data_IF_782885557901
#
_entry.id   IF_782885557901
#
_cell.length_a   1.000
_cell.length_b   1.000
_cell.length_c   1.000
_cell.angle_alpha   90.00
_cell.angle_beta   90.00
_cell.angle_gamma   90.00
#
_symmetry.space_group_name_H-M   'P 1'
#
loop_
_entity.id
_entity.type
_entity.pdbx_description
1 polymer ?
#
# COMPACT_ATOMS: atom_id res chain seq x y z
N UNK A 1 -13.85 24.51 -43.16
CA UNK A 1 -14.59 25.51 -43.52
C UNK A 1 -15.90 25.88 -43.16
N UNK A 2 -15.98 26.50 -42.56
CA UNK A 2 -16.39 28.10 -43.26
C UNK A 2 -16.32 29.51 -42.18
N UNK A 3 -14.92 30.27 -42.88
CA UNK A 3 -14.61 31.27 -41.93
C UNK A 3 -15.45 32.47 -42.38
N UNK A 4 -15.72 33.14 -41.18
CA UNK A 4 -16.45 34.47 -41.49
C UNK A 4 -16.47 35.60 -40.13
N UNK A 5 -15.10 36.28 -40.16
CA UNK A 5 -15.14 37.57 -39.34
C UNK A 5 -16.76 38.34 -39.34
N UNK A 6 -16.74 38.84 -38.42
CA UNK A 6 -17.03 40.31 -38.37
C UNK A 6 -17.22 41.18 -36.89
N UNK A 7 -15.97 41.77 -37.21
CA UNK A 7 -15.66 43.03 -35.97
C UNK A 7 -17.31 44.16 -36.27
N UNK A 8 -18.42 44.42 -35.60
CA UNK A 8 -19.48 45.21 -35.47
C UNK A 8 -18.79 46.69 -34.65
N UNK A 9 -18.11 47.59 -35.23
CA UNK A 9 -17.91 48.71 -34.58
C UNK A 9 -19.56 49.46 -34.48
N UNK A 10 -20.19 49.35 -33.04
CA UNK A 10 -21.12 50.14 -32.98
C UNK A 10 -20.76 51.71 -33.02
N UNK A 11 -21.36 52.21 -34.17
CA UNK A 11 -21.59 53.21 -34.33
C UNK A 11 -22.80 53.97 -33.15
N UNK A 12 -22.57 55.06 -32.46
CA UNK A 12 -23.42 55.24 -31.37
C UNK A 12 -24.20 56.23 -31.76
N UNK A 13 -25.65 56.19 -31.90
CA UNK A 13 -26.72 57.13 -32.72
C UNK A 13 -28.06 56.51 -32.56
N UNK A 14 -28.69 54.90 -32.49
CA UNK A 14 -29.73 54.55 -32.75
C UNK A 14 -30.28 54.05 -31.45
N UNK A 15 -31.48 55.12 -31.10
CA UNK A 15 -32.33 54.32 -30.25
C UNK A 15 -33.62 53.38 -30.66
N UNK A 16 -33.33 52.20 -31.07
CA UNK A 16 -34.26 51.29 -31.32
C UNK A 16 -33.94 50.14 -30.02
N UNK A 17 -35.03 49.84 -29.78
CA UNK A 17 -35.67 48.83 -28.77
C UNK A 17 -34.96 47.41 -29.62
N UNK A 18 -33.90 46.92 -29.03
CA UNK A 18 -33.72 45.69 -29.74
C UNK A 18 -34.62 44.70 -28.57
N UNK A 19 -35.56 44.27 -29.10
CA UNK A 19 -35.77 42.81 -28.44
C UNK A 19 -35.18 41.43 -29.17
N UNK A 20 -33.79 41.49 -28.64
CA UNK A 20 -32.98 40.40 -28.91
C UNK A 20 -33.58 38.92 -29.01
N UNK A 21 -33.85 37.88 -29.16
CA UNK A 21 -34.60 37.11 -28.99
C UNK A 21 -33.25 36.32 -28.45
N UNK A 22 -34.70 35.81 -26.99
CA UNK A 22 -33.40 35.42 -26.04
C UNK A 22 -32.54 34.01 -25.91
N UNK A 23 -32.22 33.71 -27.44
CA UNK A 23 -30.88 32.85 -27.93
C UNK A 23 -29.87 33.15 -27.85
N UNK A 24 -29.33 34.53 -28.16
CA UNK A 24 -28.10 34.99 -28.12
C UNK A 24 -27.48 35.73 -26.78
N UNK A 25 -28.61 36.06 -25.61
CA UNK A 25 -27.93 36.38 -24.34
C UNK A 25 -27.34 35.11 -23.88
N UNK A 26 -25.84 34.95 -24.49
CA UNK A 26 -24.88 33.56 -23.69
C UNK A 26 -23.83 34.39 -23.33
N UNK A 27 -24.22 35.59 -21.51
CA UNK A 27 -23.20 35.87 -20.66
C UNK A 27 -22.54 35.70 -20.16
N UNK A 28 -22.13 33.83 -20.46
CA UNK A 28 -21.20 33.32 -19.48
C UNK A 28 -20.87 32.00 -20.49
N UNK A 29 -20.22 32.08 -21.16
CA UNK A 29 -18.94 30.95 -21.98
C UNK A 29 -18.65 29.78 -21.04
N UNK A 30 -19.50 28.99 -20.59
CA UNK A 30 -18.87 28.06 -19.27
C UNK A 30 -17.75 27.41 -19.76
N UNK A 31 -16.48 27.54 -18.70
CA UNK A 31 -15.29 27.07 -18.68
C UNK A 31 -15.34 25.64 -18.74
N UNK A 32 -14.72 25.04 -19.90
CA UNK A 32 -14.59 23.57 -19.78
C UNK A 32 -13.54 22.29 -18.60
N UNK A 33 -14.93 21.75 -18.39
CA UNK A 33 -14.65 20.87 -17.29
C UNK A 33 -14.64 21.17 -15.57
N UNK A 34 -15.35 22.19 -15.70
CA UNK A 34 -15.46 22.34 -14.09
C UNK A 34 -16.50 21.40 -13.09
N UNK A 35 -17.42 20.27 -13.86
CA UNK A 35 -17.96 19.43 -12.80
C UNK A 35 -17.65 18.36 -13.07
N UNK A 36 -16.11 18.38 -13.31
CA UNK A 36 -15.71 16.62 -13.29
C UNK A 36 -14.77 16.40 -12.08
N UNK A 37 -15.14 15.77 -11.30
CA UNK A 37 -14.32 15.43 -9.39
C UNK A 37 -12.81 15.12 -10.62
N UNK A 38 -11.82 15.19 -9.66
CA UNK A 38 -10.42 14.87 -10.15
C UNK A 38 -10.11 13.54 -10.76
N UNK A 39 -10.92 12.37 -10.06
CA UNK A 39 -11.04 10.74 -10.41
C UNK A 39 -11.14 10.48 -10.94
N UNK A 40 -12.28 11.20 -11.91
CA UNK A 40 -13.41 11.07 -12.82
C UNK A 40 -12.60 11.26 -14.07
N UNK A 41 -11.41 12.62 -14.15
CA UNK A 41 -11.16 13.16 -14.86
C UNK A 41 -9.60 12.41 -15.30
N UNK A 42 -9.67 11.25 -14.21
CA UNK A 42 -8.03 10.37 -14.66
C UNK A 42 -8.67 8.83 -15.84
N UNK A 43 -9.91 9.31 -15.75
CA UNK A 43 -10.58 8.00 -16.89
C UNK A 43 -10.27 8.11 -18.19
N UNK A 44 -9.37 8.10 -19.21
CA UNK A 44 -9.41 8.18 -20.46
C UNK A 44 -10.68 8.03 -20.89
N UNK A 45 -10.83 8.48 -21.99
CA UNK A 45 -12.19 8.39 -22.73
C UNK A 45 -13.90 8.13 -22.24
N UNK A 46 -13.50 9.19 -21.25
CA UNK A 46 -15.08 8.99 -20.35
C UNK A 46 -16.04 9.32 -20.90
N UNK A 47 -15.97 10.16 -22.50
CA UNK A 47 -17.43 10.24 -22.91
C UNK A 47 -17.72 9.47 -23.43
N UNK A 48 -17.38 7.89 -23.88
CA UNK A 48 -17.68 6.87 -23.82
C UNK A 48 -18.17 5.63 -22.93
N UNK A 49 -17.75 5.90 -21.74
CA UNK A 49 -18.44 4.98 -20.85
C UNK A 49 -19.56 5.56 -19.99
N UNK A 50 -20.79 4.50 -20.01
CA UNK A 50 -22.12 4.91 -19.12
C UNK A 50 -21.54 5.39 -17.85
N UNK A 51 -22.13 6.75 -17.01
CA UNK A 51 -21.97 6.67 -16.30
C UNK A 51 -22.00 6.43 -14.32
N UNK A 52 -22.64 5.00 -14.78
CA UNK A 52 -22.66 3.84 -13.85
C UNK A 52 -20.87 3.46 -13.49
N UNK A 53 -20.97 3.23 -14.83
CA UNK A 53 -19.36 2.44 -15.07
C UNK A 53 -17.95 3.76 -14.67
N UNK A 54 -17.89 4.57 -14.80
CA UNK A 54 -17.12 5.98 -14.75
C UNK A 54 -17.23 6.06 -13.14
N UNK A 55 -18.58 6.02 -12.29
CA UNK A 55 -18.46 6.10 -11.24
C UNK A 55 -17.69 4.90 -10.56
N UNK A 56 -18.27 3.72 -10.77
CA UNK A 56 -17.12 2.60 -10.03
C UNK A 56 -15.65 2.64 -10.14
N UNK A 57 -15.39 2.80 -11.31
CA UNK A 57 -13.86 3.06 -11.65
C UNK A 57 -13.33 4.40 -10.91
N UNK A 58 -13.77 5.42 -10.68
CA UNK A 58 -13.46 6.41 -9.87
C UNK A 58 -13.65 5.92 -8.63
N UNK A 59 -14.14 5.15 -7.77
CA UNK A 59 -13.74 4.16 -6.63
C UNK A 59 -13.05 3.48 -6.73
N UNK A 60 -12.61 2.31 -7.73
CA UNK A 60 -11.68 1.23 -7.77
C UNK A 60 -10.38 1.65 -7.49
N UNK A 61 -10.22 2.93 -8.19
CA UNK A 61 -8.89 3.58 -8.49
C UNK A 61 -8.54 3.75 -7.05
N UNK A 62 -9.40 4.59 -6.71
CA UNK A 62 -9.28 4.81 -4.67
C UNK A 62 -8.85 3.81 -3.81
N UNK A 63 -9.11 2.05 -4.15
CA UNK A 63 -9.01 1.27 -3.87
C UNK A 63 -7.49 0.24 -4.31
N UNK A 64 -7.13 1.08 -5.44
CA UNK A 64 -5.45 0.86 -5.93
C UNK A 64 -4.77 0.46 -4.70
N UNK A 65 -3.64 -0.73 -4.56
CA UNK A 65 -2.69 -1.00 -3.78
C UNK A 65 -1.66 -0.66 -4.19
N UNK A 66 -0.67 -0.08 -4.32
CA UNK A 66 0.32 0.12 -4.72
C UNK A 66 1.77 -1.41 -4.57
N UNK A 67 1.87 -1.05 -6.10
CA UNK A 67 2.94 -2.41 -6.52
C UNK A 67 4.61 -2.24 -5.85
N UNK A 68 5.10 -3.15 -5.85
CA UNK A 68 6.75 -3.34 -5.96
C UNK A 68 7.44 -2.44 -7.05
N UNK A 69 6.26 -2.91 -7.98
CA UNK A 69 6.80 -2.41 -9.49
C UNK A 69 5.44 -1.56 -10.52
N UNK A 70 5.48 -0.29 -10.01
CA UNK A 70 4.65 0.95 -10.83
C UNK A 70 4.82 0.36 -12.14
N UNK A 71 3.91 0.98 -13.24
CA UNK A 71 4.20 1.31 -14.40
C UNK A 71 3.73 2.57 -14.55
N UNK A 72 4.10 3.28 -15.64
CA UNK A 72 3.64 4.36 -16.29
C UNK A 72 2.29 4.13 -16.98
N UNK A 73 0.84 4.23 -16.86
CA UNK A 73 -0.26 3.88 -17.98
C UNK A 73 -0.03 4.07 -19.57
N UNK A 74 0.36 3.36 -20.32
CA UNK A 74 0.26 3.18 -21.79
C UNK A 74 -0.73 4.44 -22.36
N UNK A 75 -1.68 4.39 -22.29
CA UNK A 75 -3.12 5.88 -22.21
C UNK A 75 -2.97 6.35 -20.97
N UNK A 76 -3.08 7.69 -21.04
CA UNK A 76 -3.30 8.42 -20.01
C UNK A 76 -3.94 9.88 -20.14
N UNK A 77 -4.11 10.48 -19.28
CA UNK A 77 -5.00 12.14 -19.24
C UNK A 77 -4.22 12.85 -18.86
N UNK A 78 -3.49 14.49 -18.93
CA UNK A 78 -3.11 14.83 -18.64
C UNK A 78 -2.81 16.07 -17.46
N UNK A 79 -3.82 15.57 -16.90
CA UNK A 79 -3.80 15.59 -14.96
C UNK A 79 -3.26 14.50 -13.99
N UNK A 80 -2.89 13.44 -14.83
CA UNK A 80 -1.79 12.35 -13.44
C UNK A 80 -0.55 12.88 -13.18
N UNK A 81 0.04 14.15 -13.83
CA UNK A 81 1.21 14.58 -13.12
C UNK A 81 0.78 15.41 -12.21
N UNK A 82 -0.30 16.12 -12.49
CA UNK A 82 -0.94 17.20 -11.35
C UNK A 82 -1.50 16.47 -9.96
N UNK A 83 -1.90 15.90 -10.38
CA UNK A 83 -2.48 14.93 -9.23
C UNK A 83 -1.41 14.38 -8.56
N UNK A 84 -0.54 13.82 -9.16
CA UNK A 84 0.85 12.83 -8.26
C UNK A 84 1.20 14.43 -7.14
N UNK A 85 1.87 15.19 -8.22
CA UNK A 85 2.31 16.20 -7.16
C UNK A 85 1.99 16.97 -6.24
N UNK A 86 0.47 16.97 -6.75
CA UNK A 86 -0.31 18.00 -5.09
C UNK A 86 -0.95 17.06 -4.18
N UNK A 87 -1.01 15.05 -4.95
CA UNK A 87 -0.74 14.60 -3.02
C UNK A 87 -0.02 14.46 -2.24
N UNK A 88 1.17 15.23 -2.61
CA UNK A 88 1.95 15.02 -1.43
C UNK A 88 3.37 13.89 -1.46
N UNK A 89 2.94 12.64 -2.51
CA UNK A 89 3.50 11.66 -2.22
C UNK A 89 5.16 11.54 -2.50
N UNK A 90 4.99 12.68 -3.69
CA UNK A 90 6.78 12.94 -4.52
C UNK A 90 6.98 14.06 -3.46
N UNK A 91 8.49 14.09 -3.59
CA UNK A 91 9.31 15.07 -2.57
C UNK A 91 9.74 15.95 -4.02
N UNK A 92 9.45 17.27 -3.73
CA UNK A 92 9.97 18.32 -5.02
C UNK A 92 11.21 19.22 -4.67
N UNK A 93 11.74 19.30 -5.37
CA UNK A 93 13.41 20.64 -4.80
C UNK A 93 12.53 21.77 -4.92
N UNK A 94 12.44 22.69 -3.74
CA UNK A 94 12.55 23.84 -3.10
C UNK A 94 13.28 25.15 -3.98
N UNK A 95 14.35 24.33 -3.50
CA UNK A 95 15.59 25.28 -4.21
C UNK A 95 16.69 24.69 -5.39
N UNK A 96 17.19 25.55 -6.17
CA UNK A 96 17.98 24.77 -7.68
C UNK A 96 19.12 24.54 -6.59
N UNK A 97 19.95 23.44 -7.53
CA UNK A 97 21.09 23.02 -6.89
C UNK A 97 21.55 21.61 -7.55
N UNK A 98 22.62 21.25 -7.15
CA UNK A 98 23.43 20.39 -7.06
C UNK A 98 23.14 19.09 -6.31
N UNK A 99 23.14 17.35 -6.69
CA UNK A 99 22.70 16.54 -5.56
C UNK A 99 24.02 16.18 -5.23
N UNK A 100 24.89 16.27 -4.23
CA UNK A 100 26.16 15.94 -3.51
C UNK A 100 25.92 14.61 -3.23
N UNK A 101 24.98 14.07 -2.80
CA UNK A 101 24.75 12.61 -2.35
C UNK A 101 22.97 12.59 -2.22
N UNK A 102 23.01 10.88 -2.33
CA UNK A 102 21.83 10.01 -2.62
C UNK A 102 22.16 8.95 -1.66
N UNK A 103 20.93 9.05 -0.87
CA UNK A 103 21.17 7.66 0.18
C UNK A 103 19.62 7.22 -0.24
N UNK A 104 19.08 5.91 0.18
CA UNK A 104 17.68 5.30 0.62
C UNK A 104 17.04 6.54 1.21
N UNK A 105 17.42 6.67 2.47
CA UNK A 105 17.42 8.07 3.76
C UNK A 105 17.27 8.88 3.70
N UNK A 106 18.03 9.67 2.83
CA UNK A 106 18.24 10.78 2.52
C UNK A 106 18.85 11.64 1.27
N UNK A 107 18.51 12.95 0.87
CA UNK A 107 19.31 13.23 -0.36
C UNK A 107 19.83 14.72 0.31
N UNK A 108 21.02 14.56 0.03
CA UNK A 108 21.79 16.14 0.05
C UNK A 108 21.86 16.82 -1.24
N UNK A 109 21.63 17.90 -1.21
CA UNK A 109 21.30 19.04 -2.08
C UNK A 109 22.02 20.44 -2.03
N UNK A 110 23.22 20.54 -2.64
CA UNK A 110 23.66 22.04 -2.42
C UNK A 110 23.48 22.91 -3.31
N UNK A 111 22.80 23.66 -2.64
CA UNK A 111 22.33 25.27 -3.59
C UNK A 111 23.23 26.00 -3.47
N UNK A 112 22.89 27.24 -4.44
CA UNK A 112 24.01 28.21 -5.00
C UNK A 112 24.29 29.56 -3.70
N UNK A 113 24.75 29.24 -2.37
CA UNK A 113 25.59 29.68 -1.43
C UNK A 113 25.86 28.40 -0.32
N UNK A 114 26.76 27.72 -0.56
CA UNK A 114 26.87 26.77 0.56
C UNK A 114 26.29 26.01 1.30
N UNK A 115 24.56 26.57 1.20
CA UNK A 115 24.10 25.35 1.92
C UNK A 115 23.46 24.27 1.44
N UNK A 116 23.31 23.46 2.18
CA UNK A 116 23.49 21.88 2.46
C UNK A 116 22.25 21.65 2.71
N UNK A 117 20.92 21.39 1.65
CA UNK A 117 19.66 21.03 2.23
C UNK A 117 19.52 19.51 2.79
N UNK A 118 19.40 18.86 3.67
CA UNK A 118 19.03 17.08 3.74
C UNK A 118 17.89 17.14 3.59
N UNK A 119 17.30 16.31 2.74
CA UNK A 119 15.74 16.00 2.57
C UNK A 119 15.32 14.21 3.43
N UNK A 120 15.05 14.10 4.37
CA UNK A 120 14.97 12.76 4.32
C UNK A 120 13.98 11.92 3.99
N UNK A 121 13.76 10.72 3.86
CA UNK A 121 13.34 10.04 2.69
C UNK A 121 12.35 9.09 3.53
N UNK A 122 11.55 8.73 3.39
CA UNK A 122 10.47 7.43 4.01
C UNK A 122 10.33 6.40 3.65
N UNK A 123 11.08 5.31 4.39
CA UNK A 123 10.94 4.11 3.84
C UNK A 123 10.46 3.06 4.83
N UNK A 124 9.79 2.27 3.66
CA UNK A 124 8.55 0.96 4.53
C UNK A 124 7.80 1.54 5.72
N UNK A 125 7.29 2.65 5.35
CA UNK A 125 6.41 2.94 6.32
C UNK A 125 4.85 2.42 6.46
N UNK A 126 4.34 2.31 7.22
CA UNK A 126 2.60 1.33 7.28
C UNK A 126 2.00 2.70 7.19
N UNK A 127 1.19 2.40 6.11
CA UNK A 127 0.22 3.51 6.01
C UNK A 127 -1.06 3.05 6.56
N UNK A 128 -2.26 3.95 7.10
CA UNK A 128 -3.56 3.46 7.39
C UNK A 128 -4.41 2.17 7.40
N UNK A 129 -4.20 1.59 5.85
CA UNK A 129 -4.23 0.44 5.05
C UNK A 129 -3.54 -0.87 5.30
N UNK A 130 -2.46 -0.55 6.21
CA UNK A 130 -1.27 -1.66 6.00
C UNK A 130 -1.10 -1.54 4.38
N UNK A 131 -0.81 -0.48 3.76
CA UNK A 131 -0.05 -0.99 2.52
C UNK A 131 1.55 -0.30 2.34
N UNK A 132 2.59 -0.39 2.08
CA UNK A 132 3.58 -0.30 1.93
C UNK A 132 3.63 1.36 1.66
N UNK A 133 4.57 2.44 2.33
CA UNK A 133 4.74 3.63 1.71
C UNK A 133 6.58 3.43 1.50
N UNK A 134 6.57 3.44 0.21
CA UNK A 134 8.47 3.79 0.42
C UNK A 134 8.20 4.51 -0.95
N UNK A 135 9.20 6.01 -0.59
CA UNK A 135 10.11 6.56 -1.33
C UNK A 135 11.17 6.37 -1.85
N UNK A 136 11.61 6.02 -3.42
CA UNK A 136 12.49 5.76 -3.90
C UNK A 136 13.19 7.41 -4.70
N UNK A 137 14.43 7.44 -4.55
CA UNK A 137 15.15 8.62 -5.16
C UNK A 137 14.95 8.50 -6.82
N UNK A 138 14.91 9.35 -7.54
CA UNK A 138 14.89 9.09 -9.08
C UNK A 138 16.48 9.72 -9.53
N UNK A 139 17.00 10.77 -8.64
CA UNK A 139 18.05 11.47 -9.25
C UNK A 139 19.07 10.76 -8.73
N UNK A 140 20.37 11.44 -9.77
CA UNK A 140 21.83 10.37 -9.66
C UNK A 140 22.09 11.36 -9.15
N UNK A 141 23.62 11.18 -8.10
CA UNK A 141 24.66 12.08 -7.98
C UNK A 141 25.32 12.77 -8.62
N UNK A 142 25.57 14.20 -8.34
CA UNK A 142 26.29 15.32 -9.56
C UNK A 142 25.01 15.56 -10.62
N UNK A 143 24.05 15.41 -10.64
CA UNK A 143 22.73 15.90 -11.58
C UNK A 143 22.74 17.18 -11.09
N UNK A 144 21.99 18.32 -11.61
CA UNK A 144 22.25 20.19 -11.03
C UNK A 144 20.39 19.63 -11.53
N UNK A 145 19.57 20.02 -10.30
CA UNK A 145 18.14 20.19 -10.25
C UNK A 145 17.78 21.49 -10.35
N UNK A 146 16.43 21.77 -10.81
CA UNK A 146 15.81 23.02 -11.10
C UNK A 146 15.05 23.00 -10.05
N UNK A 147 14.37 24.16 -9.53
CA UNK A 147 13.71 24.21 -8.58
C UNK A 147 11.90 23.86 -9.02
N UNK A 148 11.34 22.99 -8.40
CA UNK A 148 9.90 22.37 -8.44
C UNK A 148 10.06 21.06 -9.11
N UNK A 149 11.68 20.50 -9.91
CA UNK A 149 11.73 19.10 -10.37
C UNK A 149 11.45 18.73 -8.90
N UNK A 150 10.83 16.63 -9.47
CA UNK A 150 10.85 15.97 -8.57
C UNK A 150 11.98 15.17 -8.42
N UNK A 151 12.28 15.15 -7.43
CA UNK A 151 13.63 14.53 -6.53
C UNK A 151 13.77 12.62 -6.47
N UNK A 152 11.91 12.67 -5.61
CA UNK A 152 11.78 11.42 -5.48
C UNK A 152 10.58 11.10 -5.47
N UNK A 153 10.76 9.38 -5.89
CA UNK A 153 8.68 9.22 -6.37
C UNK A 153 8.59 8.19 -5.29
N UNK A 154 7.42 8.13 -4.97
CA UNK A 154 6.67 7.37 -3.69
C UNK A 154 6.21 6.47 -4.38
N UNK A 155 5.37 5.38 -3.58
CA UNK A 155 4.46 4.19 -3.64
C UNK A 155 4.08 3.36 -4.53
N UNK A 156 3.71 4.55 -5.77
CA UNK A 156 2.62 4.30 -7.16
C UNK A 156 2.85 5.65 -7.90
N UNK A 157 4.14 6.19 -8.12
CA UNK A 157 4.24 7.12 -8.78
C UNK A 157 5.62 6.96 -9.55
N UNK A 158 5.37 7.05 -11.05
CA UNK A 158 6.66 7.12 -11.93
C UNK A 158 6.81 8.24 -13.07
N UNK A 159 7.94 8.44 -12.33
CA UNK A 159 8.46 10.18 -13.32
C UNK A 159 7.45 11.10 -12.83
N UNK A 160 6.60 11.20 -11.95
CA UNK A 160 6.27 12.25 -11.61
C UNK A 160 4.69 12.23 -11.82
N UNK A 161 4.12 10.67 -12.45
CA UNK A 161 2.99 10.70 -12.73
C UNK A 161 2.68 9.45 -12.05
N UNK A 162 1.18 9.58 -11.74
CA UNK A 162 0.22 8.44 -11.09
C UNK A 162 -0.01 7.52 -11.50
N UNK A 163 0.75 6.23 -11.23
CA UNK A 163 1.01 4.35 -11.82
C UNK A 163 0.57 4.00 -10.62
N UNK A 164 -0.97 3.48 -10.73
CA UNK A 164 -1.51 2.40 -9.76
C UNK A 164 -1.70 1.71 -10.55
N UNK A 165 -0.81 1.09 -11.33
CA UNK A 165 -0.83 -0.65 -12.06
C UNK A 165 0.25 -0.33 -12.97
N UNK A 166 0.04 -1.80 -13.74
CA UNK A 166 0.94 -2.22 -14.36
C UNK A 166 0.25 -2.48 -15.95
N UNK A 167 0.66 -2.07 -16.87
CA UNK A 167 0.17 -2.10 -18.32
C UNK A 167 0.37 -4.09 -19.07
N UNK A 168 -0.63 -4.19 -19.14
CA UNK A 168 -0.46 -5.90 -19.80
C UNK A 168 -1.36 -6.11 -21.41
N UNK A 169 -0.88 -6.96 -21.87
CA UNK A 169 -1.29 -7.38 -22.91
C UNK A 169 -2.86 -7.94 -22.51
N UNK A 170 -3.90 -8.19 -23.38
CA UNK A 170 -4.97 -8.77 -23.23
C UNK A 170 -6.26 -9.44 -24.52
N UNK A 171 -6.10 -10.17 -24.19
CA UNK A 171 -7.04 -11.15 -25.17
C UNK A 171 -8.64 -10.55 -25.01
N UNK A 172 -9.83 -10.02 -25.80
CA UNK A 172 -10.99 -10.21 -25.67
C UNK A 172 -11.73 -11.31 -26.46
N UNK A 173 -11.97 -12.75 -25.44
CA UNK A 173 -12.54 -13.64 -25.96
C UNK A 173 -13.05 -14.61 -24.96
N UNK A 174 -13.63 -15.33 -25.20
CA UNK A 174 -14.60 -16.70 -24.50
C UNK A 174 -13.45 -17.51 -24.49
N UNK A 175 -13.19 -18.10 -23.35
CA UNK A 175 -12.18 -19.14 -23.20
C UNK A 175 -12.48 -20.56 -22.47
N UNK A 176 -12.97 -21.54 -22.31
CA UNK A 176 -13.40 -22.54 -21.94
C UNK A 176 -14.39 -22.14 -20.72
N UNK A 177 -14.56 -21.70 -20.70
CA UNK A 177 -16.06 -20.43 -19.45
C UNK A 177 -15.37 -20.23 -18.26
N UNK A 178 -14.12 -20.35 -18.48
CA UNK A 178 -12.92 -19.85 -16.98
C UNK A 178 -13.36 -18.15 -17.44
N UNK A 179 -13.64 -17.48 -18.09
CA UNK A 179 -13.81 -16.22 -18.19
C UNK A 179 -15.20 -16.00 -18.38
N UNK A 180 -16.33 -16.78 -17.58
CA UNK A 180 -17.79 -15.85 -17.88
C UNK A 180 -18.10 -15.03 -16.80
N UNK A 181 -19.09 -14.31 -17.02
CA UNK A 181 -19.72 -12.67 -17.09
C UNK A 181 -18.10 -12.14 -16.10
N UNK A 182 -17.85 -11.73 -14.79
CA UNK A 182 -17.07 -10.77 -14.24
C UNK A 182 -15.62 -11.48 -14.14
N UNK A 183 -15.86 -12.62 -14.39
CA UNK A 183 -14.53 -13.43 -14.29
C UNK A 183 -13.17 -13.20 -15.58
N UNK A 184 -12.01 -13.29 -14.75
CA UNK A 184 -10.63 -13.33 -15.60
C UNK A 184 -9.61 -14.34 -15.34
N UNK A 185 -9.19 -14.28 -16.47
CA UNK A 185 -7.79 -15.49 -16.70
C UNK A 185 -6.65 -14.61 -16.68
N UNK A 186 -5.88 -15.06 -15.97
CA UNK A 186 -4.09 -14.58 -15.57
C UNK A 186 -3.50 -15.65 -16.72
N UNK A 187 -2.32 -14.95 -16.74
CA UNK A 187 -0.97 -15.81 -17.44
C UNK A 187 -0.13 -16.02 -16.06
N UNK A 188 0.16 -17.51 -16.14
CA UNK A 188 0.93 -17.88 -14.62
C UNK A 188 2.22 -16.71 -14.83
N UNK A 189 3.02 -16.11 -16.14
CA UNK A 189 4.12 -15.08 -15.99
C UNK A 189 3.79 -14.08 -15.12
N UNK A 190 2.17 -13.54 -15.01
CA UNK A 190 2.43 -12.24 -14.06
C UNK A 190 2.73 -12.96 -12.28
N UNK A 191 2.73 -14.31 -12.13
CA UNK A 191 3.10 -14.49 -10.96
C UNK A 191 4.74 -14.47 -11.08
N UNK A 192 5.22 -15.28 -12.01
CA UNK A 192 7.04 -15.43 -11.84
C UNK A 192 7.82 -13.91 -12.30
N UNK A 193 6.76 -13.36 -12.96
CA UNK A 193 7.77 -11.85 -12.67
C UNK A 193 7.28 -10.67 -11.92
N UNK A 194 6.57 -11.60 -10.56
CA UNK A 194 6.42 -10.25 -10.04
C UNK A 194 5.13 -9.09 -10.17
N UNK A 195 4.70 -9.55 -11.23
CA UNK A 195 4.16 -7.74 -12.08
C UNK A 195 3.10 -7.55 -11.27
N UNK A 196 2.12 -8.24 -10.31
CA UNK A 196 1.30 -8.13 -9.45
C UNK A 196 1.42 -8.05 -8.33
N UNK A 197 2.88 -8.09 -7.46
CA UNK A 197 3.37 -8.09 -6.44
C UNK A 197 3.22 -6.73 -5.38
N UNK A 198 2.62 -6.81 -3.98
CA UNK A 198 2.51 -5.51 -3.49
C UNK A 198 3.30 -5.60 -2.14
N UNK A 199 4.10 -4.78 -1.45
CA UNK A 199 4.08 -4.93 0.32
C UNK A 199 3.04 -4.93 1.09
N UNK A 200 2.65 -5.43 1.81
CA UNK A 200 1.66 -5.52 3.49
C UNK A 200 2.59 -5.43 4.31
N UNK A 201 2.14 -4.41 5.02
CA UNK A 201 2.78 -4.18 6.16
C UNK A 201 1.87 -4.24 7.43
N UNK A 202 2.08 -5.48 8.30
CA UNK A 202 0.69 -5.24 9.39
C UNK A 202 1.58 -5.36 10.65
N UNK A 203 0.66 -4.21 11.62
CA UNK A 203 1.11 -4.18 13.01
C UNK A 203 0.46 -5.20 13.97
N UNK A 204 1.28 -5.87 14.92
CA UNK A 204 0.94 -6.57 15.79
C UNK A 204 1.16 -5.60 16.96
N UNK A 205 0.46 -5.94 18.04
CA UNK A 205 0.73 -5.25 19.52
C UNK A 205 -0.13 -6.50 20.78
N UNK A 206 0.96 -6.21 21.84
CA UNK A 206 0.80 -6.82 23.27
C UNK A 206 1.21 -5.67 24.27
N UNK A 207 0.24 -6.09 24.95
CA UNK A 207 0.66 -4.93 25.97
C UNK A 207 0.49 -5.65 27.61
N UNK A 208 1.32 -5.68 28.35
CA UNK A 208 1.95 -5.92 29.62
C UNK A 208 0.67 -5.50 30.61
N UNK A 209 0.61 -5.97 31.43
CA UNK A 209 -0.96 -5.69 32.57
C UNK A 209 -0.34 -6.30 33.52
N UNK A 210 -0.41 -5.71 34.91
CA UNK A 210 -0.44 -6.00 36.24
C UNK A 210 -2.38 -7.00 36.49
N UNK A 211 -1.79 -7.91 36.44
CA UNK A 211 -3.17 -9.03 37.36
C UNK A 211 -3.06 -9.10 38.40
N UNK A 212 -4.25 -9.24 39.19
CA UNK A 212 -4.39 -9.67 40.72
C UNK A 212 -2.98 -10.52 41.71
N UNK A 213 -2.76 -11.60 40.73
CA UNK A 213 -1.86 -12.89 40.99
C UNK A 213 -0.42 -12.40 40.50
N UNK A 214 -0.09 -11.21 39.95
CA UNK A 214 1.35 -10.74 39.89
C UNK A 214 1.33 -9.43 38.41
N UNK A 215 2.77 -9.22 38.20
CA UNK A 215 3.27 -8.65 36.88
C UNK A 215 3.14 -9.87 35.43
N UNK A 216 2.72 -9.44 34.47
CA UNK A 216 2.82 -10.19 33.44
C UNK A 216 4.94 -9.50 33.27
N UNK A 217 5.40 -11.02 32.50
CA UNK A 217 6.85 -10.92 32.15
C UNK A 217 6.45 -11.00 30.90
N UNK A 218 7.83 -10.33 30.27
CA UNK A 218 8.30 -10.95 28.66
C UNK A 218 9.53 -11.54 29.19
N UNK A 219 9.19 -13.00 28.64
CA UNK A 219 10.75 -13.95 28.40
C UNK A 219 10.56 -14.34 27.66
N UNK A 220 11.93 -14.96 26.91
CA UNK A 220 12.62 -16.09 26.40
C UNK A 220 12.07 -17.12 26.21
N UNK A 221 12.19 -17.88 27.70
CA UNK A 221 12.30 -19.03 27.93
C UNK A 221 10.63 -18.93 27.96
N UNK A 222 10.05 -19.64 27.41
CA UNK A 222 8.38 -20.39 27.69
C UNK A 222 8.41 -21.79 27.79
N UNK A 223 8.18 -22.03 29.33
CA UNK A 223 7.89 -23.43 29.51
C UNK A 223 6.92 -23.88 28.51
N UNK A 224 6.59 -25.53 28.43
CA UNK A 224 6.56 -26.41 27.66
C UNK A 224 5.92 -26.32 25.96
N UNK A 225 7.32 -25.31 25.55
CA UNK A 225 7.17 -24.90 24.35
C UNK A 225 8.38 -25.24 23.54
N UNK A 226 8.18 -25.89 22.17
CA UNK A 226 9.49 -26.29 21.33
C UNK A 226 10.92 -25.44 21.02
N UNK A 227 11.48 -25.29 21.52
CA UNK A 227 12.92 -24.75 20.82
C UNK A 227 12.84 -24.32 19.54
N UNK A 228 12.07 -25.20 18.57
CA UNK A 228 12.35 -24.50 17.46
C UNK A 228 11.29 -23.13 17.18
N UNK A 229 10.10 -22.87 17.86
CA UNK A 229 9.32 -21.77 18.34
C UNK A 229 10.27 -20.26 18.65
N UNK A 230 11.15 -20.57 19.76
CA UNK A 230 11.68 -20.23 20.64
C UNK A 230 13.18 -19.52 19.63
N UNK A 231 13.57 -19.61 18.80
CA UNK A 231 14.35 -19.49 17.93
C UNK A 231 14.67 -18.31 17.48
N UNK A 232 13.66 -17.45 16.93
CA UNK A 232 13.44 -16.67 16.27
C UNK A 232 13.76 -15.16 17.38
N UNK A 233 13.45 -15.55 18.75
CA UNK A 233 13.85 -14.91 20.02
C UNK A 233 14.85 -14.30 20.48
N UNK A 234 14.55 -12.68 20.71
CA UNK A 234 15.85 -12.56 21.66
C UNK A 234 16.20 -13.07 22.84
N UNK A 235 17.07 -12.53 23.43
CA UNK A 235 17.09 -12.38 24.99
C UNK A 235 16.14 -12.28 26.34
N UNK A 236 15.71 -10.81 25.31
CA UNK A 236 14.43 -10.43 26.13
C UNK A 236 13.18 -10.99 25.57
N UNK A 237 13.16 -11.95 25.01
CA UNK A 237 11.36 -12.91 24.35
C UNK A 237 10.93 -11.83 23.74
N UNK A 238 11.07 -11.42 22.61
CA UNK A 238 10.97 -10.42 21.56
C UNK A 238 11.71 -11.27 20.43
N UNK A 239 10.94 -10.70 18.82
CA UNK A 239 10.97 -11.17 17.90
C UNK A 239 12.40 -10.81 17.16
N UNK A 240 13.73 -11.00 16.92
CA UNK A 240 14.54 -10.27 16.00
C UNK A 240 14.27 -9.37 14.83
N UNK A 241 15.11 -8.75 14.50
CA UNK A 241 14.28 -7.93 13.61
C UNK A 241 15.12 -8.39 11.78
N UNK A 242 14.53 -8.62 11.08
CA UNK A 242 14.87 -9.23 10.25
C UNK A 242 14.56 -10.92 10.22
N UNK A 243 13.72 -11.64 11.23
CA UNK A 243 13.95 -12.82 10.75
C UNK A 243 12.59 -13.17 10.30
N UNK A 244 12.49 -14.45 9.19
CA UNK A 244 11.28 -14.66 8.57
C UNK A 244 10.80 -15.07 9.74
N UNK A 245 9.08 -15.20 9.30
CA UNK A 245 8.54 -15.73 10.43
C UNK A 245 7.16 -16.51 9.89
N UNK A 246 6.41 -17.35 10.40
CA UNK A 246 5.33 -18.09 10.02
C UNK A 246 4.19 -18.34 11.14
N UNK A 247 3.31 -19.31 10.23
CA UNK A 247 2.24 -18.89 11.05
C UNK A 247 2.49 -19.49 12.58
N UNK A 248 2.01 -19.66 13.30
CA UNK A 248 2.40 -20.24 14.45
C UNK A 248 3.37 -19.79 15.29
N UNK A 249 4.54 -19.07 14.36
CA UNK A 249 5.89 -18.77 15.17
C UNK A 249 5.21 -17.17 16.82
N UNK A 250 6.36 -17.35 17.74
CA UNK A 250 5.99 -16.27 18.49
C UNK A 250 6.99 -15.28 18.51
N UNK A 251 6.14 -14.11 18.32
CA UNK A 251 6.60 -12.45 17.76
C UNK A 251 6.83 -12.15 19.38
N UNK A 252 6.48 -12.74 20.58
CA UNK A 252 6.24 -11.73 21.63
C UNK A 252 6.51 -12.59 22.67
N UNK A 253 7.22 -13.45 23.40
CA UNK A 253 7.12 -14.27 24.80
C UNK A 253 6.83 -14.01 25.96
N UNK A 254 5.35 -13.99 26.15
CA UNK A 254 4.69 -13.09 27.66
C UNK A 254 3.87 -14.12 28.46
N UNK A 255 4.50 -14.33 29.49
CA UNK A 255 4.08 -15.00 30.84
C UNK A 255 3.00 -14.26 31.74
N UNK A 256 1.46 -14.98 31.67
CA UNK A 256 0.67 -14.35 32.92
C UNK A 256 1.38 -15.56 33.93
N UNK A 257 1.45 -14.97 35.34
CA UNK A 257 1.44 -15.60 36.34
C UNK A 257 0.02 -16.11 36.96
N UNK A 258 -0.08 -17.20 37.33
CA UNK A 258 -1.11 -17.99 37.28
C UNK A 258 -1.07 -19.19 38.99
N UNK A 259 -1.84 -18.05 39.80
CA UNK A 259 -1.53 -19.07 40.76
C UNK A 259 -2.57 -20.55 40.60
N UNK A 260 -1.35 -21.20 40.99
CA UNK A 260 -1.46 -22.62 40.78
C UNK A 260 -2.56 -23.64 42.32
N UNK A 261 -3.82 -23.22 41.57
CA UNK A 261 -5.06 -24.10 42.86
C UNK A 261 -4.95 -25.36 42.12
N UNK A 262 -4.83 -26.22 42.71
CA UNK A 262 -4.20 -27.56 42.51
C UNK A 262 -5.56 -28.11 42.00
N UNK A 263 -6.60 -27.30 42.70
CA UNK A 263 -8.35 -27.53 42.56
C UNK A 263 -8.39 -27.67 41.50
N UNK A 264 -8.01 -26.62 40.55
CA UNK A 264 -8.89 -26.18 39.07
C UNK A 264 -8.52 -27.28 37.50
N UNK A 265 -7.54 -28.21 38.53
CA UNK A 265 -7.29 -29.00 37.08
C UNK A 265 -8.16 -30.35 37.35
N UNK A 266 -8.10 -30.85 35.89
CA UNK A 266 -8.86 -32.08 36.08
C UNK A 266 -7.87 -33.27 36.97
N UNK A 267 -8.59 -34.45 37.28
CA UNK A 267 -7.71 -35.15 37.92
C UNK A 267 -7.15 -35.96 37.23
N UNK A 268 -7.25 -36.18 35.91
CA UNK A 268 -6.58 -37.00 34.71
C UNK A 268 -5.25 -36.27 34.88
N UNK A 269 -5.66 -34.79 34.69
CA UNK A 269 -4.21 -34.07 34.28
C UNK A 269 -3.46 -33.67 35.66
N UNK A 270 -4.16 -34.00 36.82
CA UNK A 270 -3.31 -33.96 38.18
C UNK A 270 -2.44 -35.52 37.66
N UNK A 271 -2.64 -36.98 37.31
CA UNK A 271 -2.37 -38.32 37.49
C UNK A 271 -1.23 -38.09 36.22
N UNK A 272 -1.34 -37.46 35.02
CA UNK A 272 -0.58 -37.25 34.17
C UNK A 272 0.81 -36.93 35.04
N UNK A 273 0.56 -35.55 35.67
CA UNK A 273 1.94 -34.85 36.21
C UNK A 273 2.30 -35.66 37.12
N UNK A 274 1.49 -36.39 38.00
CA UNK A 274 2.17 -37.27 39.02
C UNK A 274 2.82 -38.49 38.50
N UNK A 275 2.43 -39.02 37.44
CA UNK A 275 3.35 -39.80 36.78
C UNK A 275 4.19 -39.47 36.15
N UNK A 276 4.77 -38.22 35.09
CA UNK A 276 5.58 -38.19 34.52
C UNK A 276 6.76 -36.99 34.84
N UNK A 277 6.35 -36.73 36.40
CA UNK A 277 7.02 -36.29 37.50
C UNK A 277 7.41 -34.40 36.73
N UNK A 278 6.44 -33.81 36.31
CA UNK A 278 6.01 -32.70 35.23
C UNK A 278 5.76 -31.29 36.62
N UNK A 279 6.74 -30.67 37.14
CA UNK A 279 6.62 -29.69 37.85
C UNK A 279 5.74 -28.57 37.59
N UNK A 280 4.50 -28.53 38.27
CA UNK A 280 3.62 -27.34 38.02
C UNK A 280 4.13 -26.16 37.39
N UNK A 281 3.71 -25.65 36.44
CA UNK A 281 4.17 -24.29 35.51
C UNK A 281 3.21 -23.30 36.93
N UNK A 282 3.99 -22.48 37.47
CA UNK A 282 3.09 -21.37 37.69
C UNK A 282 2.91 -19.99 36.81
N UNK A 283 2.97 -20.40 35.74
CA UNK A 283 2.92 -19.24 34.81
C UNK A 283 2.32 -19.84 33.72
N UNK A 284 0.83 -19.37 32.74
CA UNK A 284 0.58 -19.88 31.56
C UNK A 284 0.68 -18.65 30.55
N UNK A 285 1.09 -19.24 29.54
CA UNK A 285 1.43 -19.25 28.12
C UNK A 285 0.51 -17.67 27.73
N UNK A 286 0.94 -16.16 27.28
CA UNK A 286 0.04 -15.51 26.82
C UNK A 286 0.55 -14.92 26.14
N UNK A 287 1.68 -15.74 25.36
CA UNK A 287 2.82 -14.95 24.09
C UNK A 287 1.68 -14.24 22.84
N UNK A 288 2.17 -13.23 22.19
CA UNK A 288 1.62 -12.98 20.74
C UNK A 288 2.45 -14.10 19.81
N UNK A 289 1.66 -14.81 19.72
CA UNK A 289 1.58 -15.47 18.39
C UNK A 289 0.99 -15.04 16.67
N UNK A 290 1.62 -15.44 15.82
CA UNK A 290 1.44 -14.80 14.45
C UNK A 290 -0.02 -15.78 14.31
N UNK A 291 -1.10 -14.93 13.59
CA UNK A 291 -2.38 -15.76 13.23
C UNK A 291 -2.04 -16.09 12.49
N UNK A 292 -2.94 -17.19 12.25
CA UNK A 292 -3.59 -18.30 10.48
C UNK A 292 -3.62 -17.36 9.15
N UNK A 293 -2.49 -17.78 8.36
CA UNK A 293 -2.13 -17.21 7.46
C UNK A 293 -1.44 -15.74 7.03
N UNK A 294 -0.91 -15.66 8.54
CA UNK A 294 0.60 -14.52 8.92
C UNK A 294 1.63 -15.27 8.26
N UNK A 295 2.40 -14.89 7.04
CA UNK A 295 3.97 -15.06 6.97
C UNK A 295 4.79 -13.73 6.41
N UNK A 296 5.96 -13.90 6.83
CA UNK A 296 6.39 -12.39 6.37
C UNK A 296 7.80 -12.49 7.16
N UNK A 297 8.33 -10.77 6.99
CA UNK A 297 9.86 -10.30 7.82
C UNK A 297 9.60 -9.52 8.58
N UNK A 298 10.12 -9.39 9.44
CA UNK A 298 9.78 -8.70 10.73
C UNK A 298 10.78 -7.28 10.25
N UNK A 299 10.10 -5.86 9.78
CA UNK A 299 10.68 -4.97 9.41
C UNK A 299 11.33 -4.10 10.89
N UNK A 300 10.27 -3.82 11.40
CA UNK A 300 10.76 -2.91 12.86
C UNK A 300 9.99 -3.57 14.11
N UNK A 301 10.65 -3.58 15.37
CA UNK A 301 10.24 -3.93 16.98
C UNK A 301 10.23 -2.67 17.76
N UNK A 302 9.37 -2.02 18.16
CA UNK A 302 8.96 -0.95 18.40
C UNK A 302 8.85 -1.46 20.63
N UNK A 303 9.22 -1.28 21.37
CA UNK A 303 9.62 -1.49 22.98
C UNK A 303 8.70 -0.33 23.18
N UNK A 304 7.84 0.25 24.03
CA UNK A 304 6.89 1.78 24.18
C UNK A 304 7.06 0.84 25.61
N UNK A 305 7.54 1.85 26.75
CA UNK A 305 7.63 1.89 28.23
C UNK A 305 6.82 3.36 28.39
N UNK A 306 5.43 3.05 29.40
CA UNK A 306 4.68 4.25 29.65
C UNK A 306 5.40 4.18 31.32
N UNK A 307 6.26 5.44 31.33
CA UNK A 307 7.04 5.50 32.71
C UNK A 307 5.77 6.93 33.05
N UNK A 308 4.69 6.45 33.66
CA UNK A 308 3.69 7.42 34.16
C UNK A 308 4.17 7.70 35.52
N UNK A 309 3.81 8.68 36.62
CA UNK A 309 3.89 8.81 37.70
C UNK A 309 2.90 8.18 39.02
N UNK A 310 2.29 6.70 38.23
CA UNK A 310 1.57 5.79 38.79
C UNK A 310 2.23 4.28 39.45
N UNK A 311 2.35 3.64 39.62
CA UNK A 311 3.02 2.42 40.64
C UNK A 311 2.85 1.29 39.31
N UNK A 312 2.03 1.73 38.54
CA UNK A 312 1.57 0.75 36.82
C UNK A 312 2.81 1.02 35.92
N UNK A 313 3.69 0.60 35.50
CA UNK A 313 4.43 0.43 34.63
C UNK A 313 3.77 -0.20 33.23
N UNK A 314 2.99 0.68 32.34
CA UNK A 314 2.51 -0.56 31.19
C UNK A 314 3.73 -0.91 29.91
N UNK A 315 4.25 -1.91 29.59
CA UNK A 315 4.94 -1.84 28.45
C UNK A 315 4.28 -2.72 27.39
N UNK A 316 4.25 -1.79 26.41
CA UNK A 316 3.32 -2.06 24.92
C UNK A 316 4.99 -2.11 24.02
N UNK A 317 4.82 -3.72 23.05
CA UNK A 317 5.50 -4.47 22.27
C UNK A 317 4.45 -3.86 20.95
N UNK A 318 5.29 -3.44 19.97
CA UNK A 318 4.78 -3.24 18.15
C UNK A 318 5.95 -4.25 17.58
N UNK A 319 4.90 -5.02 16.69
CA UNK A 319 5.91 -5.85 15.64
C UNK A 319 5.59 -5.12 14.28
N UNK A 320 6.13 -4.75 13.82
CA UNK A 320 6.07 -4.42 11.96
C UNK A 320 6.43 -5.89 11.33
N UNK A 321 5.63 -6.48 10.62
CA UNK A 321 5.82 -7.77 9.83
C UNK A 321 5.44 -7.43 8.33
N UNK A 322 6.79 -7.24 7.43
CA UNK A 322 6.05 -6.80 6.07
C UNK A 322 6.14 -8.33 5.34
N UNK A 323 4.59 -8.60 4.87
CA UNK A 323 4.27 -9.47 3.69
C UNK A 323 4.23 -9.17 2.60
N UNK A 324 5.00 -10.19 1.49
CA UNK A 324 4.97 -10.02 0.12
C UNK A 324 3.67 -10.66 -0.23
N UNK A 325 3.37 -9.92 -0.98
CA UNK A 325 1.84 -9.94 -1.53
C UNK A 325 1.97 -10.69 -2.97
N UNK A 326 1.76 -11.92 -3.62
CA UNK A 326 1.70 -12.08 -5.10
C UNK A 326 0.68 -12.33 -5.07
N UNK A 327 -0.13 -11.97 -6.44
CA UNK A 327 -1.38 -12.29 -7.20
C UNK A 327 -1.87 -14.17 -7.00
N UNK A 328 -3.03 -14.20 -6.60
CA UNK A 328 -3.54 -15.59 -5.99
C UNK A 328 -5.15 -15.49 -6.83
N UNK A 329 -5.49 -17.21 -7.45
CA UNK A 329 -6.75 -17.07 -7.51
C UNK A 329 -7.67 -16.43 -6.33
N UNK A 330 -9.05 -15.63 -6.84
CA UNK A 330 -9.90 -15.28 -5.60
C UNK A 330 -9.25 -13.42 -5.72
N UNK A 331 -8.12 -13.07 -5.89
CA UNK A 331 -7.58 -11.47 -6.01
C UNK A 331 -8.83 -10.89 -7.32
N UNK A 332 -9.00 -9.56 -6.82
CA UNK A 332 -10.08 -8.59 -7.53
C UNK A 332 -8.81 -8.17 -8.38
N UNK A 333 -9.10 -7.82 -9.60
CA UNK A 333 -8.54 -7.13 -10.52
C UNK A 333 -9.56 -5.90 -11.04
N UNK A 334 -8.82 -4.88 -11.80
CA UNK A 334 -9.63 -3.62 -12.09
C UNK A 334 -9.00 -3.09 -12.96
N UNK A 335 -9.97 -2.50 -14.20
CA UNK A 335 -10.15 -1.60 -15.30
C UNK A 335 -10.53 -0.25 -14.72
N UNK A 336 -9.59 0.90 -15.50
CA UNK A 336 -10.84 2.38 -15.44
C UNK A 336 -11.64 2.40 -16.10
N UNK A 337 -11.90 1.56 -16.78
CA UNK A 337 -13.40 1.80 -16.89
C UNK A 337 -14.80 1.13 -16.87
N UNK A 338 -14.32 0.70 -15.24
CA UNK A 338 -15.58 0.23 -14.63
C UNK A 338 -15.62 -1.57 -14.69
N UNK A 339 -14.77 -1.82 -15.79
CA UNK A 339 -14.61 -3.83 -15.79
C UNK A 339 -14.15 -4.40 -14.31
N UNK A 340 -14.38 -5.38 -13.41
CA UNK A 340 -13.88 -5.21 -12.47
C UNK A 340 -13.81 -6.90 -12.61
N UNK A 341 -13.07 -7.80 -12.46
CA UNK A 341 -13.30 -9.20 -12.05
C UNK A 341 -12.42 -9.73 -11.28
N UNK A 342 -12.59 -11.40 -10.55
CA UNK A 342 -12.17 -11.80 -9.57
C UNK A 342 -11.13 -12.55 -10.84
N UNK A 343 -10.01 -13.67 -10.28
CA UNK A 343 -8.99 -14.05 -10.90
C UNK A 343 -9.69 -16.09 -11.03
N UNK A 344 -10.15 -16.68 -11.78
CA UNK A 344 -10.55 -17.81 -11.69
C UNK A 344 -9.57 -18.69 -11.75
N UNK A 345 -8.98 -18.60 -12.43
CA UNK A 345 -7.46 -19.63 -12.93
C UNK A 345 -6.31 -18.77 -13.54
N UNK A 346 -5.34 -19.56 -12.98
CA UNK A 346 -3.90 -19.06 -13.66
C UNK A 346 -3.49 -20.09 -14.63
N UNK A 347 -3.11 -19.51 -15.95
CA UNK A 347 -3.11 -20.56 -16.77
C UNK A 347 -1.72 -20.52 -17.32
N UNK A 348 -1.08 -21.91 -16.95
CA UNK A 348 0.44 -21.69 -18.16
C UNK A 348 0.61 -21.19 -19.31
N UNK A 349 1.85 -20.37 -19.30
CA UNK A 349 1.98 -19.85 -20.45
C UNK A 349 1.84 -20.33 -21.74
N UNK A 350 2.18 -21.90 -21.83
CA UNK A 350 1.55 -22.62 -22.98
C UNK A 350 -0.17 -22.85 -23.71
N UNK A 351 -0.79 -22.92 -22.58
CA UNK A 351 -2.11 -22.81 -22.83
C UNK A 351 -2.60 -22.03 -23.28
N UNK A 352 -2.05 -20.42 -22.78
CA UNK A 352 -2.65 -19.25 -23.16
C UNK A 352 -2.62 -18.55 -24.72
N UNK A 353 -3.03 -17.98 -25.74
CA UNK A 353 -3.56 -17.86 -26.61
C UNK A 353 -2.08 -16.84 -26.96
N UNK A 354 -1.74 -17.01 -27.99
CA UNK A 354 -0.39 -16.42 -28.30
C UNK A 354 -0.56 -15.27 -29.88
N UNK A 355 -0.06 -14.77 -29.93
CA UNK A 355 0.52 -13.43 -31.13
C UNK A 355 0.76 -14.64 -32.19
N UNK A 356 1.19 -14.22 -33.28
CA UNK A 356 1.37 -14.70 -34.27
C UNK A 356 2.94 -14.71 -34.48
N UNK A 357 4.02 -14.16 -33.29
CA UNK A 357 5.08 -14.11 -32.85
C UNK A 357 5.63 -15.16 -32.04
N UNK A 358 4.62 -15.73 -31.76
CA UNK A 358 4.59 -16.70 -30.37
C UNK A 358 4.73 -15.41 -28.92
N UNK A 359 5.04 -14.78 -28.63
CA UNK A 359 4.29 -14.19 -28.04
C UNK A 359 3.06 -14.19 -27.11
N UNK A 360 2.89 -15.00 -25.69
CA UNK A 360 2.14 -15.53 -25.29
C UNK A 360 0.81 -14.21 -24.54
N UNK A 361 -0.36 -14.01 -24.84
CA UNK A 361 -1.32 -13.26 -24.15
C UNK A 361 -1.48 -12.64 -22.82
#
# INVERSE_FOLDING_TARGET
MVVAGNSLALNQGIQEEQVVPARYHQEFLTIVWEHIHLRTSLIPFIEHNDANRALMSSNMQHQAVPLSQSERCIVGIGLKHQTALDSGVSTIAKHEGKIIYTNPHKIILSSNGDTTISIPLVIYQCSNKNTCIHQKPQVSRGKCIKKGQILVGGAATIGGELALGKNILVAYMPWEGYNSEDVVLISERMVYEDIFTSFHIQKYEIKTHVTSQGPERIIKEIPHLEAHLLCNLDRNGVVMLGSWVETSDILVGKLTPQTANESSYAPEDRLLRAILGIQVSTAKETSLKLPIAGRGRVIDVRWIRKKGGSCYNSEMIRVYISQKREIKVGDKVARRYGNKGIISKILPGQDMPYLQDGTPD
#
